data_IF_217392514826
#
_entry.id   IF_217392514826
#
_cell.length_a   1.000
_cell.length_b   1.000
_cell.length_c   1.000
_cell.angle_alpha   90.00
_cell.angle_beta   90.00
_cell.angle_gamma   90.00
#
_symmetry.space_group_name_H-M   'P 1'
#
loop_
_entity.id
_entity.type
_entity.pdbx_description
1 polymer ?
#
# COMPACT_ATOMS: atom_id res chain seq x y z
N UNK A 1 -4.51 -0.80 13.13
CA UNK A 1 -5.29 -1.80 12.79
C UNK A 1 -6.86 -1.80 12.14
N UNK A 2 -7.77 -2.67 12.06
CA UNK A 2 -8.90 -2.35 10.70
C UNK A 2 -10.12 -2.12 11.26
N UNK A 3 -10.27 -1.05 11.06
CA UNK A 3 -11.77 -0.36 11.63
C UNK A 3 -12.43 0.40 10.57
N UNK A 4 -13.79 0.19 10.72
CA UNK A 4 -15.00 0.82 9.92
C UNK A 4 -15.82 -0.18 9.33
N UNK A 5 -15.96 0.25 8.13
CA UNK A 5 -16.49 0.09 7.11
C UNK A 5 -15.80 -0.34 5.68
N UNK A 6 -14.50 -0.60 6.19
CA UNK A 6 -13.12 -0.96 5.41
C UNK A 6 -13.57 -2.37 4.90
N UNK A 7 -13.69 -2.65 3.74
CA UNK A 7 -13.06 -3.77 2.58
C UNK A 7 -12.30 -4.29 2.59
N UNK A 8 -11.65 -5.63 2.19
CA UNK A 8 -10.22 -5.88 1.98
C UNK A 8 -10.87 -7.38 0.59
N UNK A 9 -9.81 -7.33 -0.20
CA UNK A 9 -9.99 -8.38 -1.15
C UNK A 9 -8.88 -9.11 -1.43
N UNK A 10 -8.49 -10.40 -1.27
CA UNK A 10 -7.29 -10.48 -2.14
C UNK A 10 -7.49 -10.98 -3.33
N UNK A 11 -6.42 -10.51 -4.46
CA UNK A 11 -6.57 -10.73 -5.84
C UNK A 11 -4.94 -10.82 -6.71
N UNK A 12 -4.76 -11.58 -7.61
CA UNK A 12 -3.78 -11.53 -8.00
C UNK A 12 -3.60 -10.69 -9.43
N UNK A 13 -3.04 -9.66 -9.90
CA UNK A 13 -2.84 -8.64 -11.29
C UNK A 13 -2.08 -9.31 -12.17
N UNK A 14 -1.35 -10.32 -11.92
CA UNK A 14 -0.90 -11.12 -13.06
C UNK A 14 -1.49 -11.92 -13.75
N UNK A 15 -2.74 -12.15 -12.99
CA UNK A 15 -3.75 -13.31 -13.67
C UNK A 15 -4.83 -12.07 -14.44
N UNK A 16 -5.52 -10.95 -14.03
CA UNK A 16 -6.20 -10.36 -14.52
C UNK A 16 -6.20 -9.31 -13.43
N UNK A 17 -6.40 -7.66 -13.95
CA UNK A 17 -6.25 -6.24 -13.32
C UNK A 17 -7.64 -6.36 -12.56
N UNK A 18 -8.83 -7.25 -13.17
CA UNK A 18 -10.30 -7.04 -12.72
C UNK A 18 -10.20 -7.87 -12.11
N UNK A 19 -9.77 -7.26 -10.12
CA UNK A 19 -10.08 -8.31 -8.96
C UNK A 19 -11.17 -9.59 -9.01
N UNK A 20 -12.56 -9.20 -9.64
CA UNK A 20 -13.50 -10.04 -9.78
C UNK A 20 -12.93 -11.19 -10.55
N UNK A 21 -12.04 -11.19 -10.99
CA UNK A 21 -11.32 -12.09 -12.15
C UNK A 21 -10.34 -12.93 -11.69
N UNK A 22 -9.76 -12.70 -10.50
CA UNK A 22 -8.48 -13.08 -10.47
C UNK A 22 -8.46 -13.42 -8.28
N UNK A 23 -9.66 -13.40 -7.80
CA UNK A 23 -9.54 -13.52 -6.31
C UNK A 23 -8.75 -14.22 -5.89
N UNK A 24 -7.74 -13.65 -4.86
CA UNK A 24 -6.64 -14.68 -4.39
C UNK A 24 -7.02 -14.66 -2.51
N UNK A 25 -7.76 -15.14 -1.77
CA UNK A 25 -7.69 -14.83 -0.61
C UNK A 25 -6.25 -15.27 -0.10
N UNK A 26 -4.96 -15.41 -0.43
CA UNK A 26 -4.24 -15.54 0.11
C UNK A 26 -3.11 -13.84 -0.02
N UNK A 27 -3.70 -13.03 -0.54
CA UNK A 27 -3.72 -11.45 -0.36
C UNK A 27 -4.34 -10.80 0.49
N UNK A 28 -3.70 -11.09 1.83
CA UNK A 28 -4.33 -11.02 2.91
C UNK A 28 -3.67 -10.12 3.66
N UNK A 29 -4.37 -9.43 4.86
CA UNK A 29 -3.30 -8.79 6.16
C UNK A 29 -2.46 -9.92 6.44
N UNK A 30 -1.11 -9.43 7.12
CA UNK A 30 -0.23 -10.15 7.68
C UNK A 30 0.54 -9.38 8.75
N UNK A 31 0.84 -9.59 9.83
CA UNK A 31 1.44 -8.82 10.73
C UNK A 31 2.60 -9.68 11.47
N UNK A 32 3.06 -8.93 12.33
CA UNK A 32 4.41 -9.12 13.02
C UNK A 32 3.63 -9.54 15.20
N UNK A 33 2.42 -8.52 14.90
CA UNK A 33 2.07 -8.29 16.11
C UNK A 33 1.37 -9.70 16.56
N UNK A 34 1.30 -9.52 17.96
CA UNK A 34 0.52 -10.77 18.48
C UNK A 34 -1.19 -10.97 18.57
N UNK A 35 -1.47 -9.63 18.37
CA UNK A 35 -2.82 -9.04 17.54
C UNK A 35 -2.93 -8.21 16.64
N UNK A 36 -4.02 -9.02 15.82
CA UNK A 36 -4.74 -8.33 14.74
C UNK A 36 -6.07 -7.63 14.91
N UNK A 37 -6.48 -6.16 15.42
CA UNK A 37 -7.44 -5.99 15.35
C UNK A 37 -8.38 -6.06 14.43
N UNK A 38 -9.80 -6.40 14.01
CA UNK A 38 -10.60 -6.43 13.25
C UNK A 38 -11.80 -5.83 13.74
N UNK A 39 -12.74 -4.26 13.37
CA UNK A 39 -13.67 -4.06 14.45
C UNK A 39 -14.64 -3.49 13.43
N UNK A 40 -15.60 -3.11 13.72
CA UNK A 40 -16.73 -2.01 13.92
C UNK A 40 -17.68 -2.89 12.35
N UNK A 41 -17.91 -2.60 11.23
CA UNK A 41 -18.33 -3.42 9.82
C UNK A 41 -17.49 -4.18 8.79
N UNK A 42 -16.35 -4.19 9.28
CA UNK A 42 -15.19 -3.77 8.25
C UNK A 42 -15.51 -5.90 7.58
N UNK A 43 -15.22 -6.01 6.38
CA UNK A 43 -15.82 -6.99 5.73
C UNK A 43 -14.37 -7.67 5.24
N UNK A 44 -13.28 -9.25 5.11
CA UNK A 44 -12.41 -8.75 5.17
C UNK A 44 -12.19 -10.77 4.13
N UNK A 45 -12.19 -10.31 2.87
CA UNK A 45 -12.28 -11.54 2.27
C UNK A 45 -11.11 -11.77 1.19
N UNK A 46 -10.13 -12.38 2.48
CA UNK A 46 -8.64 -12.07 2.61
C UNK A 46 -7.98 -13.05 3.72
N UNK A 47 -7.12 -13.49 3.50
CA UNK A 47 -5.80 -14.05 4.75
C UNK A 47 -6.14 -12.56 5.71
N UNK A 48 -6.48 -13.29 7.68
CA UNK A 48 -5.90 -12.62 8.56
C UNK A 48 -4.84 -13.04 9.46
N UNK A 49 -3.59 -12.50 9.42
CA UNK A 49 -1.96 -13.79 9.60
C UNK A 49 -1.83 -12.69 10.73
N UNK A 50 -1.85 -13.07 11.82
CA UNK A 50 -1.34 -12.38 13.19
C UNK A 50 0.12 -13.19 13.31
N UNK A 51 0.97 -12.55 13.79
CA UNK A 51 2.51 -13.03 14.27
C UNK A 51 2.15 -14.18 14.95
N UNK A 52 3.34 -14.66 15.21
CA UNK A 52 3.73 -15.72 15.84
C UNK A 52 3.13 -15.98 17.41
N UNK A 53 2.27 -17.32 17.83
CA UNK A 53 0.96 -17.12 18.34
C UNK A 53 -0.02 -16.49 18.64
N UNK A 54 0.13 -15.10 17.75
CA UNK A 54 -0.58 -14.11 17.84
C UNK A 54 -2.56 -14.67 17.49
N UNK A 55 -3.07 -14.15 17.48
CA UNK A 55 -4.70 -13.97 17.25
C UNK A 55 -5.53 -12.94 16.52
N UNK A 56 -6.39 -12.93 16.13
CA UNK A 56 -7.12 -12.05 15.10
C UNK A 56 -8.49 -11.29 16.13
N UNK A 57 -8.41 -10.69 16.80
CA UNK A 57 -9.60 -10.09 17.48
C UNK A 57 -10.06 -9.46 16.58
N UNK A 58 -12.02 -10.44 16.89
CA UNK A 58 -12.59 -9.59 16.01
C UNK A 58 -13.90 -9.20 16.60
N UNK A 59 -14.19 -7.95 16.53
CA UNK A 59 -15.03 -6.84 17.28
C UNK A 59 -16.54 -6.72 16.48
N UNK A 60 -17.37 -6.03 17.30
CA UNK A 60 -18.57 -5.41 16.32
C UNK A 60 -19.55 -6.69 15.15
N UNK A 61 -19.71 -6.08 14.06
CA UNK A 61 -19.71 -7.32 13.21
C UNK A 61 -19.28 -7.32 12.09
N UNK A 62 -18.40 -7.20 12.38
CA UNK A 62 -16.66 -7.70 11.40
C UNK A 62 -16.64 -9.24 11.11
N UNK A 63 -16.45 -9.11 9.75
CA UNK A 63 -16.16 -10.50 8.67
C UNK A 63 -14.94 -10.92 8.95
N UNK A 64 -14.44 -11.79 8.63
CA UNK A 64 -12.83 -12.56 7.94
C UNK A 64 -13.56 -13.95 7.75
N UNK A 65 -13.32 -13.63 6.24
CA UNK A 65 -13.37 -14.99 5.31
C UNK A 65 -12.12 -16.04 5.35
N UNK A 66 -11.11 -15.21 5.42
CA UNK A 66 -9.83 -16.07 5.12
C UNK A 66 -9.10 -16.82 6.28
N UNK A 67 -8.05 -17.48 6.09
CA UNK A 67 -7.36 -18.05 7.03
C UNK A 67 -6.92 -16.80 8.55
N UNK A 68 -7.21 -17.39 9.40
CA UNK A 68 -6.92 -16.56 10.80
C UNK A 68 -5.66 -17.06 11.68
N UNK A 69 -4.89 -18.17 10.88
CA UNK A 69 -4.13 -18.67 11.89
C UNK A 69 -2.97 -17.67 11.70
N UNK A 70 -1.94 -17.95 12.96
CA UNK A 70 -0.93 -16.87 13.29
C UNK A 70 0.10 -17.71 12.53
N UNK A 71 1.57 -16.70 12.10
CA UNK A 71 2.33 -17.39 11.03
C UNK A 71 3.27 -18.00 11.68
N UNK A 72 3.70 -18.97 11.00
CA UNK A 72 4.72 -19.77 11.99
C UNK A 72 5.97 -19.50 11.93
N UNK A 73 6.29 -18.26 11.54
CA UNK A 73 7.66 -17.58 11.61
C UNK A 73 7.28 -15.93 11.34
N UNK A 74 8.18 -15.06 12.11
CA UNK A 74 8.09 -13.69 12.13
C UNK A 74 8.62 -13.53 10.82
N UNK A 75 8.46 -12.41 10.21
CA UNK A 75 8.32 -11.88 9.37
C UNK A 75 9.49 -10.41 9.29
N UNK A 76 10.69 -10.71 8.36
CA UNK A 76 11.61 -9.48 7.85
C UNK A 76 11.03 -9.31 7.15
N UNK A 77 11.74 -7.71 7.10
CA UNK A 77 11.50 -6.80 5.82
C UNK A 77 12.62 -6.32 5.42
N UNK A 78 13.88 -6.41 4.58
CA UNK A 78 14.99 -5.50 4.32
C UNK A 78 14.69 -3.64 3.94
N UNK A 79 15.82 -2.91 4.40
CA UNK A 79 16.02 -1.52 4.01
C UNK A 79 16.31 -1.98 2.25
N UNK A 80 15.29 -1.29 1.06
CA UNK A 80 15.83 -1.28 -0.13
C UNK A 80 16.71 -0.22 -0.35
N UNK A 81 17.99 -0.43 -0.86
CA UNK A 81 18.76 0.65 -0.88
C UNK A 81 18.42 0.66 -2.38
N UNK A 82 18.53 2.59 -2.50
CA UNK A 82 18.53 2.94 -3.32
C UNK A 82 19.46 2.44 -4.67
N UNK A 83 18.82 2.41 -5.73
CA UNK A 83 19.74 1.83 -7.39
C UNK A 83 20.64 2.56 -7.50
N UNK A 84 21.67 1.59 -7.77
CA UNK A 84 23.06 3.20 -8.04
C UNK A 84 22.44 3.10 -9.87
N UNK A 85 22.54 4.71 -9.83
CA UNK A 85 21.70 5.10 -10.91
C UNK A 85 20.56 5.80 -11.15
N UNK A 86 19.93 5.88 -10.26
CA UNK A 86 18.25 6.08 -10.02
C UNK A 86 18.51 7.80 -10.11
N UNK A 87 17.99 8.58 -10.94
CA UNK A 87 17.81 9.45 -11.14
C UNK A 87 16.91 10.17 -10.60
N UNK A 88 17.61 11.44 -9.99
CA UNK A 88 17.22 12.36 -9.29
C UNK A 88 15.96 12.87 -9.63
N UNK A 89 15.07 13.25 -9.23
CA UNK A 89 13.67 13.95 -9.12
C UNK A 89 13.21 15.06 -9.61
N UNK A 90 12.98 15.19 -11.22
CA UNK A 90 13.51 16.38 -11.89
C UNK A 90 12.47 17.22 -11.57
N UNK A 91 10.98 17.21 -10.70
CA UNK A 91 9.76 17.23 -10.44
C UNK A 91 9.80 18.08 -9.21
N UNK A 92 8.93 18.76 -9.08
CA UNK A 92 8.61 19.54 -7.90
C UNK A 92 8.39 18.49 -7.14
N UNK A 93 8.77 18.20 -5.46
CA UNK A 93 8.42 17.40 -4.43
C UNK A 93 7.51 18.12 -3.54
N UNK A 94 6.64 19.01 -3.98
CA UNK A 94 5.51 19.85 -3.32
C UNK A 94 5.02 20.42 -4.68
N UNK A 95 3.43 19.65 -4.68
CA UNK A 95 2.64 20.11 -5.81
C UNK A 95 1.25 20.28 -5.59
N UNK A 96 0.91 21.89 -6.14
CA UNK A 96 -0.20 22.24 -5.90
C UNK A 96 -0.63 22.85 -7.01
N UNK A 97 -0.06 21.90 -8.41
CA UNK A 97 -1.25 22.57 -9.58
C UNK A 97 -1.77 21.38 -9.98
N UNK A 98 -2.73 22.02 -10.94
CA UNK A 98 -3.98 21.29 -11.70
C UNK A 98 -3.26 20.32 -12.76
N UNK A 99 -2.31 21.17 -12.87
CA UNK A 99 -1.91 20.86 -14.64
C UNK A 99 -0.67 19.13 -14.63
N UNK A 100 -1.28 18.14 -15.12
CA UNK A 100 -0.44 16.53 -15.11
C UNK A 100 0.79 16.63 -15.16
N UNK A 101 1.76 15.94 -14.48
CA UNK A 101 2.88 15.76 -15.07
C UNK A 101 3.24 14.62 -15.19
N UNK A 102 3.17 13.92 -16.90
CA UNK A 102 3.76 13.01 -17.16
C UNK A 102 5.10 12.73 -17.13
N UNK A 103 5.17 11.19 -15.86
CA UNK A 103 6.76 11.15 -15.48
C UNK A 103 6.64 9.90 -16.36
N UNK A 104 8.03 9.82 -16.83
CA UNK A 104 8.53 8.67 -17.96
C UNK A 104 8.97 7.11 -17.12
N UNK A 105 8.53 6.18 -17.71
CA UNK A 105 8.64 4.81 -16.76
C UNK A 105 10.62 4.88 -16.38
N UNK A 106 11.02 5.09 -15.11
CA UNK A 106 12.24 5.17 -14.60
C UNK A 106 12.65 4.40 -13.24
N UNK A 107 13.82 4.47 -12.59
CA UNK A 107 13.70 4.41 -10.97
C UNK A 107 14.28 6.26 -10.75
N UNK A 108 13.33 6.55 -9.81
CA UNK A 108 13.57 8.05 -9.63
C UNK A 108 14.34 7.87 -7.62
N UNK A 109 14.74 8.93 -7.25
CA UNK A 109 15.09 9.02 -5.93
C UNK A 109 14.73 10.55 -5.44
N UNK A 110 14.25 10.66 -4.19
CA UNK A 110 14.55 11.88 -3.52
C UNK A 110 15.36 11.97 -2.14
N UNK A 111 16.34 12.33 -2.34
CA UNK A 111 17.45 12.13 -1.13
C UNK A 111 17.20 12.49 0.12
N UNK A 112 16.69 13.72 0.25
CA UNK A 112 16.19 14.35 1.26
C UNK A 112 15.16 15.62 1.25
N UNK A 113 14.16 15.07 1.12
CA UNK A 113 13.27 16.06 1.25
C UNK A 113 11.26 15.35 0.97
N UNK A 114 10.56 15.49 1.48
CA UNK A 114 9.04 15.53 2.01
C UNK A 114 8.73 15.39 0.80
N UNK A 115 7.58 14.73 0.08
CA UNK A 115 6.96 14.49 -0.68
C UNK A 115 5.43 14.66 -0.70
N UNK A 116 4.76 16.19 -1.22
CA UNK A 116 3.72 16.30 -1.19
C UNK A 116 2.68 16.72 -2.28
N UNK A 117 1.76 15.93 -2.36
CA UNK A 117 0.59 16.02 -3.23
C UNK A 117 -0.90 16.68 -2.85
N UNK A 118 -1.28 17.54 -3.47
CA UNK A 118 -1.96 18.87 -3.02
C UNK A 118 -3.31 18.88 -4.47
N UNK A 119 -4.60 19.43 -3.50
CA UNK A 119 -5.29 20.03 -4.54
C UNK A 119 -5.77 18.85 -6.29
N UNK A 120 -5.72 19.24 -6.86
CA UNK A 120 -5.53 18.48 -8.51
C UNK A 120 -4.66 18.09 -9.06
N UNK A 121 -3.54 17.84 -8.34
CA UNK A 121 -2.40 17.51 -8.64
C UNK A 121 -2.31 15.81 -8.89
N UNK A 122 -1.39 15.58 -10.06
CA UNK A 122 -1.46 14.35 -10.70
C UNK A 122 -0.04 14.54 -11.21
N UNK A 123 0.52 12.90 -10.84
CA UNK A 123 1.41 12.11 -11.79
C UNK A 123 1.27 11.22 -12.25
N UNK A 124 1.17 11.49 -13.99
CA UNK A 124 0.70 10.25 -14.96
C UNK A 124 1.92 9.33 -14.89
N UNK A 125 1.31 8.09 -14.24
CA UNK A 125 2.62 6.73 -14.51
C UNK A 125 1.54 5.98 -15.76
N UNK A 126 2.53 5.66 -16.55
CA UNK A 126 2.21 5.41 -17.80
C UNK A 126 3.28 3.96 -18.45
N UNK A 127 4.06 3.45 -17.18
CA UNK A 127 4.65 1.93 -17.60
C UNK A 127 5.57 1.87 -15.60
N UNK A 128 6.49 0.76 -15.76
CA UNK A 128 6.65 0.80 -14.32
C UNK A 128 7.95 1.78 -14.06
N UNK A 129 7.27 2.45 -12.74
CA UNK A 129 8.21 3.58 -12.07
C UNK A 129 8.65 3.29 -11.04
N UNK A 130 9.46 3.56 -10.47
CA UNK A 130 9.80 3.22 -8.95
C UNK A 130 10.47 4.79 -8.29
N UNK A 131 9.78 5.08 -7.19
CA UNK A 131 9.77 6.39 -6.40
C UNK A 131 10.87 5.94 -5.10
N UNK A 132 11.90 6.10 -4.66
CA UNK A 132 12.87 6.09 -4.06
C UNK A 132 12.75 7.25 -2.82
N UNK A 133 11.99 7.72 -1.40
CA UNK A 133 11.80 9.05 -0.88
C UNK A 133 12.15 8.86 0.50
N UNK A 134 13.26 9.81 0.77
CA UNK A 134 13.74 9.78 2.31
C UNK A 134 13.04 11.23 2.70
N UNK A 135 12.37 11.18 3.31
CA UNK A 135 10.92 11.84 3.73
C UNK A 135 9.66 11.69 3.64
N UNK A 136 9.18 12.41 4.44
CA UNK A 136 7.69 12.43 4.81
C UNK A 136 6.88 12.41 3.48
N UNK A 137 5.76 11.47 2.83
CA UNK A 137 5.26 10.95 1.77
C UNK A 137 3.61 11.26 1.97
N UNK A 138 3.06 12.85 1.53
CA UNK A 138 1.40 12.81 2.00
C UNK A 138 1.01 12.49 0.38
N UNK A 139 0.45 12.49 0.38
CA UNK A 139 -0.76 11.96 -1.48
C UNK A 139 -2.40 12.75 -1.06
N UNK A 140 -2.89 13.83 -1.44
CA UNK A 140 -4.14 14.37 -1.28
C UNK A 140 -4.63 15.19 -2.83
N UNK A 141 -5.92 14.56 -2.87
CA UNK A 141 -6.45 14.85 -3.66
C UNK A 141 -6.38 13.82 -5.02
N UNK A 142 -5.69 14.11 -6.29
CA UNK A 142 -5.81 13.44 -7.54
C UNK A 142 -4.22 12.06 -7.80
N UNK A 143 -3.51 13.03 -7.05
CA UNK A 143 -2.33 12.17 -6.63
C UNK A 143 -1.83 11.34 -7.82
N UNK A 144 -1.11 10.09 -8.06
CA UNK A 144 -0.86 9.16 -9.05
C UNK A 144 -2.36 8.81 -9.90
N UNK A 145 -1.99 8.90 -11.33
CA UNK A 145 -2.62 8.63 -11.97
C UNK A 145 -2.32 7.48 -12.72
N UNK A 146 -1.76 6.32 -12.49
CA UNK A 146 -1.89 4.81 -13.09
C UNK A 146 -2.53 4.69 -14.36
N UNK A 147 -2.31 5.42 -15.42
CA UNK A 147 -3.25 4.83 -16.81
C UNK A 147 -3.52 3.42 -17.64
N UNK A 148 -2.52 2.63 -16.64
CA UNK A 148 -2.61 1.44 -17.00
C UNK A 148 -3.77 0.53 -16.47
N UNK A 149 -4.23 0.80 -14.85
CA UNK A 149 -4.65 0.24 -13.92
C UNK A 149 -3.65 -0.98 -12.84
N UNK A 150 -2.83 -1.73 -14.24
CA UNK A 150 -1.22 -2.39 -13.33
C UNK A 150 -0.61 -2.00 -12.04
N UNK A 151 -1.21 -2.56 -10.93
CA UNK A 151 -0.54 -2.15 -9.68
C UNK A 151 1.42 -2.16 -10.29
N UNK A 152 1.58 -3.05 -10.66
CA UNK A 152 3.42 -2.88 -10.55
C UNK A 152 3.99 -2.01 -11.82
N UNK A 153 2.89 -1.11 -12.40
CA UNK A 153 3.64 0.36 -12.87
C UNK A 153 4.28 1.04 -11.52
N UNK A 154 3.96 1.46 -10.40
CA UNK A 154 3.98 2.24 -9.25
C UNK A 154 4.77 1.67 -8.21
N UNK A 155 5.92 1.54 -7.65
CA UNK A 155 6.59 1.47 -6.67
C UNK A 155 7.14 2.71 -5.97
N UNK A 156 6.83 2.74 -4.31
CA UNK A 156 7.34 3.95 -4.18
C UNK A 156 7.81 3.20 -2.56
N UNK A 157 8.94 3.67 -2.31
CA UNK A 157 9.97 3.06 -1.50
C UNK A 157 10.27 4.29 -0.34
N UNK A 158 9.70 3.95 0.71
CA UNK A 158 10.02 5.21 2.08
C UNK A 158 11.18 4.26 2.76
N UNK A 159 12.45 5.52 2.91
CA UNK A 159 13.77 5.23 2.95
C UNK A 159 13.85 5.81 4.95
N UNK A 160 14.05 4.90 5.50
CA UNK A 160 14.08 5.29 7.15
C UNK A 160 12.58 5.73 7.42
N UNK A 161 12.42 6.25 8.94
CA UNK A 161 11.30 6.30 9.80
C UNK A 161 10.86 7.86 9.74
N UNK A 162 9.65 7.76 8.36
CA UNK A 162 8.60 8.62 7.98
C UNK A 162 7.25 8.46 8.36
N UNK A 163 6.68 9.37 8.14
CA UNK A 163 5.24 8.85 7.91
C UNK A 163 4.77 9.30 5.84
N UNK A 164 4.07 8.15 5.78
CA UNK A 164 2.97 8.23 4.54
C UNK A 164 1.78 8.03 4.74
N UNK A 165 1.18 9.01 4.34
CA UNK A 165 -0.20 9.44 4.39
C UNK A 165 -0.76 9.74 3.04
N UNK A 166 -1.87 8.39 3.10
CA UNK A 166 -2.85 9.23 1.58
C UNK A 166 -4.37 9.37 2.09
N UNK A 167 -4.86 10.62 2.04
CA UNK A 167 -5.87 11.32 2.07
C UNK A 167 -6.64 11.40 0.22
N UNK A 168 -6.33 11.02 -0.62
CA UNK A 168 -6.79 11.16 -1.86
C UNK A 168 -8.27 10.58 -2.03
N UNK A 169 -8.70 11.24 -2.99
CA UNK A 169 -10.21 10.84 -3.54
C UNK A 169 -9.90 10.18 -4.57
N UNK A 170 -8.90 9.82 -5.21
CA UNK A 170 -8.36 8.68 -6.65
C UNK A 170 -8.16 8.06 -6.50
N UNK A 171 -8.72 6.66 -6.77
CA UNK A 171 -7.87 5.24 -7.18
C UNK A 171 -6.56 5.21 -7.27
N UNK A 172 -5.64 4.34 -5.88
CA UNK A 172 -4.67 4.40 -5.96
C UNK A 172 -4.11 2.87 -6.47
N UNK A 173 -3.04 3.00 -7.48
CA UNK A 173 -2.73 1.26 -8.26
C UNK A 173 -1.40 1.37 -7.85
N UNK A 174 -0.61 0.44 -6.89
CA UNK A 174 0.53 0.85 -6.28
C UNK A 174 1.09 -0.31 -5.38
N UNK A 175 2.90 -0.27 -5.28
CA UNK A 175 3.14 -0.80 -3.81
C UNK A 175 3.70 0.45 -3.00
N UNK A 176 3.18 0.38 -2.26
CA UNK A 176 4.06 1.17 -0.74
C UNK A 176 4.44 0.45 -0.02
N UNK A 177 6.46 0.66 -0.01
CA UNK A 177 7.12 -0.45 0.45
C UNK A 177 7.41 0.91 1.90
N UNK A 178 7.30 0.86 3.15
CA UNK A 178 8.09 1.98 3.89
C UNK A 178 7.86 0.80 5.36
N UNK A 179 9.09 -0.03 6.13
CA UNK A 179 8.61 -0.79 6.88
C UNK A 179 9.32 -0.74 8.07
N UNK A 180 9.82 1.12 8.22
CA UNK A 180 10.20 1.30 9.07
C UNK A 180 9.18 2.33 9.81
N UNK A 181 8.13 2.78 8.61
CA UNK A 181 7.10 4.16 8.80
C UNK A 181 5.68 3.43 9.05
N UNK A 182 4.87 4.70 9.75
CA UNK A 182 3.61 4.60 9.70
C UNK A 182 2.96 4.96 8.34
N UNK A 183 1.90 3.95 7.89
CA UNK A 183 1.18 4.70 6.57
C UNK A 183 -0.65 4.58 7.14
N UNK A 184 -1.00 5.90 6.85
CA UNK A 184 -2.48 6.00 7.36
C UNK A 184 -2.88 6.33 5.64
N UNK A 185 -4.12 5.87 5.53
CA UNK A 185 -5.14 5.46 4.26
C UNK A 185 -6.54 6.09 5.03
N UNK A 186 -6.74 7.12 4.40
CA UNK A 186 -7.85 8.35 5.22
C UNK A 186 -8.90 8.36 4.03
N UNK A 187 -8.92 8.43 2.78
CA UNK A 187 -9.43 8.41 1.80
C UNK A 187 -10.65 7.54 1.55
N UNK A 188 -11.45 7.83 0.44
CA UNK A 188 -12.40 7.26 0.36
C UNK A 188 -12.80 6.23 -0.98
N UNK A 189 -11.37 6.73 -1.58
CA UNK A 189 -11.45 5.38 -2.75
C UNK A 189 -10.35 4.22 -2.82
N UNK A 190 -10.12 3.66 -3.92
CA UNK A 190 -10.21 2.25 -3.66
C UNK A 190 -8.88 2.15 -3.76
N UNK A 191 -7.73 1.25 -3.29
CA UNK A 191 -6.31 0.90 -3.34
C UNK A 191 -6.41 -0.24 -3.54
N UNK A 192 -5.50 -0.41 -4.82
CA UNK A 192 -5.08 -1.45 -5.32
C UNK A 192 -3.24 -1.61 -5.54
N UNK A 193 -3.40 -3.42 -4.54
CA UNK A 193 -1.71 -3.59 -4.93
C UNK A 193 -1.47 -3.83 -3.36
N UNK A 194 -0.11 -3.51 -3.00
CA UNK A 194 0.25 -3.73 -1.10
C UNK A 194 0.67 -2.50 -0.70
N UNK A 195 0.67 -2.63 0.76
CA UNK A 195 1.57 -1.94 1.54
C UNK A 195 2.51 -2.79 2.42
N UNK A 196 3.60 -2.57 2.66
CA UNK A 196 4.49 -3.05 3.66
C UNK A 196 4.79 -2.00 4.46
N UNK A 197 4.29 -1.87 5.89
CA UNK A 197 4.56 -0.89 7.03
C UNK A 197 4.75 -1.32 8.05
N UNK A 198 6.05 -0.71 9.06
CA UNK A 198 5.43 -0.61 10.31
C UNK A 198 4.49 -1.16 11.07
N UNK A 199 3.43 0.02 10.37
CA UNK A 199 2.06 -0.06 11.01
C UNK A 199 1.83 0.75 10.15
N UNK A 200 0.24 0.17 10.04
CA UNK A 200 -0.69 0.56 8.84
C UNK A 200 -2.32 0.66 9.69
N UNK A 201 -2.71 2.19 9.04
CA UNK A 201 -4.47 2.29 10.13
C UNK A 201 -4.85 2.76 8.54
N UNK A 202 -5.70 1.77 8.08
CA UNK A 202 -6.94 1.92 7.14
C UNK A 202 -8.30 2.82 8.08
N UNK A 203 -8.51 4.22 8.10
CA UNK A 203 -9.68 4.65 8.42
C UNK A 203 -10.45 5.60 7.43
N UNK A 204 -10.46 4.90 6.19
CA UNK A 204 -10.96 5.96 4.83
C UNK A 204 -12.45 4.57 4.78
N UNK A 205 -13.21 5.31 3.53
CA UNK A 205 -14.53 4.31 3.53
C UNK A 205 -14.04 3.45 2.07
N UNK A 206 -12.82 3.63 1.73
CA UNK A 206 -12.68 2.90 0.56
C UNK A 206 -12.08 1.46 0.34
N UNK A 207 -12.16 0.63 -1.04
CA UNK A 207 -11.72 -0.45 -0.87
C UNK A 207 -10.20 -1.09 -0.73
N UNK A 208 -10.11 -1.74 -0.11
CA UNK A 208 -8.68 -2.22 -0.56
C UNK A 208 -8.66 -3.61 -1.10
N UNK A 209 -7.99 -3.58 -2.35
CA UNK A 209 -7.40 -4.73 -3.14
C UNK A 209 -6.30 -5.40 -3.29
N UNK A 210 -5.79 -5.89 -2.57
CA UNK A 210 -4.46 -6.55 -1.78
C UNK A 210 -3.95 -7.69 -3.29
N UNK A 211 -2.86 -7.27 -3.59
CA UNK A 211 -2.35 -7.85 -5.02
C UNK A 211 -1.16 -8.73 -4.64
N UNK A 212 -1.42 -9.98 -4.41
CA UNK A 212 -0.27 -11.15 -4.24
C UNK A 212 0.69 -11.00 -5.36
N UNK A 213 0.59 -10.38 -6.41
CA UNK A 213 1.63 -10.74 -7.35
C UNK A 213 2.38 -9.63 -7.37
N UNK A 214 2.71 -8.57 -7.04
CA UNK A 214 3.50 -7.44 -6.13
C UNK A 214 4.41 -8.16 -5.25
N UNK A 215 3.89 -9.42 -4.93
CA UNK A 215 4.97 -9.57 -3.51
C UNK A 215 6.04 -11.12 -3.97
N UNK A 216 5.76 -11.15 -4.97
CA UNK A 216 6.28 -12.75 -5.53
C UNK A 216 7.76 -13.06 -5.45
N UNK A 217 8.60 -11.68 -5.24
CA UNK A 217 10.18 -12.07 -5.07
C UNK A 217 10.32 -11.31 -3.02
N UNK A 218 9.41 -11.19 -2.39
CA UNK A 218 9.42 -10.47 -1.09
C UNK A 218 8.34 -11.00 -0.22
N UNK A 219 7.35 -12.37 -0.58
CA UNK A 219 6.83 -13.21 0.06
C UNK A 219 5.21 -12.96 -0.02
N UNK A 220 4.73 -14.34 -0.07
CA UNK A 220 3.02 -14.42 -0.74
C UNK A 220 2.35 -13.73 0.64
N UNK A 221 1.50 -12.38 0.67
CA UNK A 221 1.01 -12.38 1.71
C UNK A 221 0.21 -10.56 1.53
N UNK A 222 -1.15 -9.76 1.20
CA UNK A 222 -1.03 -8.76 1.05
C UNK A 222 -1.25 -7.81 1.77
N UNK A 223 -0.49 -6.96 2.18
CA UNK A 223 -0.23 -6.02 3.36
C UNK A 223 0.40 -6.98 4.24
N UNK A 224 1.01 -6.65 5.03
CA UNK A 224 2.03 -6.66 5.98
C UNK A 224 2.59 -5.56 6.98
N UNK A 225 1.82 -5.70 8.43
CA UNK A 225 2.54 -5.14 9.30
C UNK A 225 3.76 -5.40 10.18
N UNK A 226 5.01 -4.41 10.10
CA UNK A 226 5.81 -4.95 10.85
C UNK A 226 5.36 -4.06 12.04
N UNK A 227 4.75 -4.76 13.38
CA UNK A 227 4.95 -4.40 14.79
C UNK A 227 4.22 -6.15 15.07
#
# INVERSE_FOLDING_TARGET
EVGGNGNVFGYDSSVSLDPALSEDPSAGICSNNVTIDIFGNAVIDADVRPGVNGIVDITGNAEVTGNTAALPIELVYPSIPVPTGAIAWPYPTRMNSSTPVNVPPAVYTISSSDFTMNAQSSIVISGPTEIYINGDVTLNGQNFTNTTGDPHNLKIYVIGDHNVRINGGADFYGLIYAPTSTVDVLGNADFYGAIISAEVDFNGTGTVYMDTSLMDNVIKGGVKLIR
#
